data_IF_201686841200
#
_entry.id   IF_201686841200
#
_cell.length_a   1.000
_cell.length_b   1.000
_cell.length_c   1.000
_cell.angle_alpha   90.00
_cell.angle_beta   90.00
_cell.angle_gamma   90.00
#
_symmetry.space_group_name_H-M   'P 1'
#
loop_
_entity.id
_entity.type
_entity.pdbx_description
1 polymer ?
#
# COMPACT_ATOMS: atom_id res chain seq x y z
N UNK A 1 19.75 -13.57 -8.68
CA UNK A 1 19.03 -12.38 -7.76
C UNK A 1 19.69 -11.24 -7.80
N UNK A 2 19.15 -10.27 -8.45
CA UNK A 2 20.15 -8.81 -9.25
C UNK A 2 20.11 -8.30 -7.30
N UNK A 3 21.13 -6.75 -7.46
CA UNK A 3 20.55 -5.81 -6.43
C UNK A 3 19.53 -5.40 -6.95
N UNK A 4 18.70 -4.71 -5.52
CA UNK A 4 17.89 -3.93 -5.41
C UNK A 4 18.38 -2.50 -5.16
N UNK A 5 17.90 -1.53 -5.42
CA UNK A 5 17.99 0.43 -5.26
C UNK A 5 16.67 0.62 -4.48
N UNK A 6 16.80 1.88 -4.23
CA UNK A 6 16.22 2.49 -3.62
C UNK A 6 16.49 4.02 -3.94
N UNK A 7 15.40 5.03 -3.98
CA UNK A 7 15.21 6.44 -3.57
C UNK A 7 15.00 6.36 -2.37
N UNK A 8 16.30 7.46 -1.15
CA UNK A 8 16.06 7.46 -0.09
C UNK A 8 15.37 9.36 -0.33
N UNK A 9 14.38 9.78 -0.08
CA UNK A 9 14.11 11.06 0.04
C UNK A 9 13.65 11.89 1.32
N UNK A 10 14.59 11.47 1.85
CA UNK A 10 14.73 12.08 3.85
C UNK A 10 15.40 13.09 3.69
N UNK A 11 16.43 12.90 3.05
CA UNK A 11 17.60 14.43 3.16
C UNK A 11 17.78 15.09 2.12
N UNK A 12 17.19 14.09 0.93
CA UNK A 12 17.73 14.83 -0.45
C UNK A 12 16.45 14.79 -1.15
N UNK A 13 15.56 15.28 -1.76
CA UNK A 13 14.53 15.27 -2.29
C UNK A 13 13.87 16.16 -3.18
N UNK A 14 13.02 15.87 -3.81
CA UNK A 14 12.12 17.11 -4.30
C UNK A 14 10.41 17.08 -3.64
N UNK A 15 9.63 17.93 -4.44
CA UNK A 15 8.43 17.81 -4.14
C UNK A 15 7.64 16.76 -3.71
N UNK A 16 8.02 15.72 -4.27
CA UNK A 16 7.52 14.37 -4.32
C UNK A 16 6.79 13.43 -2.71
N UNK A 17 8.17 14.37 -2.35
CA UNK A 17 8.69 13.84 -0.95
C UNK A 17 7.52 13.85 0.21
N UNK A 18 6.71 15.05 -0.27
CA UNK A 18 5.43 15.45 0.39
C UNK A 18 4.27 14.84 0.21
N UNK A 19 4.12 14.15 -0.98
CA UNK A 19 2.97 13.44 -1.62
C UNK A 19 2.29 12.34 -0.41
N UNK A 20 1.35 12.51 0.27
CA UNK A 20 1.05 11.58 1.13
C UNK A 20 0.38 10.15 0.77
N UNK A 21 0.10 8.99 1.33
CA UNK A 21 -0.40 7.77 0.84
C UNK A 21 -1.94 8.66 0.79
N UNK A 22 -3.00 7.43 -0.22
CA UNK A 22 -4.24 7.53 -0.56
C UNK A 22 -4.53 6.09 -0.93
N UNK A 23 -5.68 5.54 0.02
CA UNK A 23 -6.18 4.13 -0.06
C UNK A 23 -6.79 3.95 -1.74
N UNK A 24 -7.27 5.39 -2.28
CA UNK A 24 -7.76 5.39 -3.54
C UNK A 24 -7.62 6.95 -4.09
N UNK A 25 -6.00 6.59 -4.50
CA UNK A 25 -5.56 7.60 -5.38
C UNK A 25 -5.67 8.08 -6.21
N UNK A 26 -5.15 8.99 -6.30
CA UNK A 26 -5.34 9.53 -7.65
C UNK A 26 -4.16 9.97 -8.52
N UNK A 27 -2.55 9.42 -7.97
CA UNK A 27 -1.30 9.29 -8.40
C UNK A 27 -1.18 8.10 -8.37
N UNK A 28 -0.39 7.50 -9.78
CA UNK A 28 0.11 6.30 -9.86
C UNK A 28 1.83 6.36 -9.93
N UNK A 29 2.67 5.67 -9.75
CA UNK A 29 4.24 5.54 -10.04
C UNK A 29 4.23 4.86 -11.14
N UNK A 30 4.93 5.55 -12.18
CA UNK A 30 5.71 4.91 -13.01
C UNK A 30 6.79 5.04 -13.41
N UNK A 31 7.84 3.42 -13.71
CA UNK A 31 8.96 3.24 -14.18
C UNK A 31 9.24 4.01 -15.37
N UNK A 32 10.14 5.17 -15.58
CA UNK A 32 10.54 5.75 -16.97
C UNK A 32 12.08 5.33 -16.87
N UNK A 33 12.55 5.44 -18.12
CA UNK A 33 14.02 5.25 -18.30
C UNK A 33 13.58 6.41 -19.77
N UNK A 34 15.09 7.35 -19.29
CA UNK A 34 14.72 8.88 -20.21
C UNK A 34 16.75 8.89 -21.01
N UNK A 35 17.25 9.30 -20.43
CA UNK A 35 18.75 9.54 -20.77
C UNK A 35 19.49 7.90 -20.52
N UNK A 36 18.92 6.87 -20.32
CA UNK A 36 19.39 5.82 -19.94
C UNK A 36 18.51 4.76 -19.94
N UNK A 37 18.79 3.76 -20.11
CA UNK A 37 17.91 2.42 -20.25
C UNK A 37 18.61 1.28 -18.99
N UNK A 38 19.30 1.63 -18.22
CA UNK A 38 19.84 0.86 -16.91
C UNK A 38 18.59 0.70 -16.01
N UNK A 39 17.99 -0.76 -16.37
CA UNK A 39 16.30 -1.50 -15.32
C UNK A 39 16.93 -1.46 -14.02
N UNK A 40 18.23 -0.72 -13.69
CA UNK A 40 18.40 -0.68 -11.72
C UNK A 40 17.77 0.62 -11.16
N UNK A 41 18.13 1.72 -12.15
CA UNK A 41 17.80 2.83 -12.06
C UNK A 41 17.16 3.43 -12.67
N UNK A 42 15.18 3.00 -13.09
CA UNK A 42 14.54 4.00 -13.31
C UNK A 42 14.26 5.31 -12.46
N UNK A 43 13.83 6.31 -13.00
CA UNK A 43 12.97 7.33 -12.70
C UNK A 43 11.62 6.53 -12.14
N UNK A 44 11.19 7.49 -10.80
CA UNK A 44 9.66 7.15 -10.82
C UNK A 44 9.54 8.92 -11.41
N UNK A 45 7.92 8.30 -12.24
CA UNK A 45 7.16 9.79 -12.26
C UNK A 45 5.66 9.20 -12.05
N UNK A 46 5.34 10.58 -11.56
CA UNK A 46 3.70 10.04 -11.07
C UNK A 46 3.15 10.83 -12.29
N UNK A 47 1.83 10.08 -12.60
CA UNK A 47 0.61 10.40 -13.27
C UNK A 47 -0.36 10.51 -12.74
N UNK A 48 -1.77 10.85 -13.07
CA UNK A 48 -2.60 11.21 -12.64
C UNK A 48 -3.91 9.85 -13.10
N UNK A 49 -3.91 9.13 -12.29
CA UNK A 49 -5.00 8.28 -12.72
C UNK A 49 -6.34 8.34 -12.33
N UNK A 50 -7.25 9.69 -11.86
CA UNK A 50 -8.16 10.40 -12.28
C UNK A 50 -8.42 11.53 -12.68
N UNK A 51 -9.03 12.44 -12.95
CA UNK A 51 -9.02 13.79 -12.88
C UNK A 51 -8.90 14.15 -11.30
N UNK A 52 -8.54 15.53 -11.39
CA UNK A 52 -8.18 16.34 -9.95
C UNK A 52 -8.16 17.10 -10.24
N UNK A 53 -8.75 17.73 -9.40
CA UNK A 53 -9.91 19.62 -9.17
C UNK A 53 -8.85 20.34 -8.66
N UNK A 54 -8.74 21.69 -8.68
CA UNK A 54 -8.40 22.57 -7.99
C UNK A 54 -8.45 22.34 -6.76
N UNK A 55 -7.42 21.97 -6.09
CA UNK A 55 -7.58 21.93 -4.27
C UNK A 55 -7.70 20.42 -3.63
N UNK A 56 -7.80 19.55 -4.74
CA UNK A 56 -7.77 18.35 -4.07
C UNK A 56 -6.10 18.12 -4.00
N UNK A 57 -6.00 17.41 -2.99
CA UNK A 57 -4.93 16.79 -2.68
C UNK A 57 -3.95 15.81 -3.38
N UNK A 58 -3.12 15.19 -3.75
CA UNK A 58 -2.51 14.60 -4.44
C UNK A 58 -1.59 13.12 -3.22
N UNK A 59 -2.25 12.11 -3.64
CA UNK A 59 -2.29 10.94 -2.89
C UNK A 59 -1.79 9.38 -3.87
N UNK A 60 -0.94 8.91 -3.64
CA UNK A 60 -0.99 7.69 -4.05
C UNK A 60 -0.44 6.47 -3.18
N UNK A 61 -0.31 4.84 -3.41
CA UNK A 61 -0.48 4.36 -2.87
C UNK A 61 0.96 3.50 -2.58
N UNK A 62 1.42 3.74 -1.41
CA UNK A 62 2.87 3.61 -1.06
C UNK A 62 2.83 1.73 -0.84
N UNK A 63 1.76 1.35 -0.98
CA UNK A 63 1.73 -0.23 -0.58
C UNK A 63 2.19 -0.95 0.99
N UNK A 64 1.72 -2.20 0.70
CA UNK A 64 1.80 -3.03 1.61
C UNK A 64 3.36 -2.98 2.80
N UNK A 65 4.22 -3.14 1.89
CA UNK A 65 5.48 -3.28 3.15
C UNK A 65 5.85 -1.70 3.52
N UNK A 66 5.26 -1.02 2.99
CA UNK A 66 4.99 0.50 3.56
C UNK A 66 4.36 -0.16 5.40
N UNK A 67 3.43 -0.15 5.18
CA UNK A 67 1.74 -0.28 6.26
C UNK A 67 2.44 -1.78 7.16
N UNK A 68 2.93 -2.60 6.50
CA UNK A 68 3.05 -3.68 7.40
C UNK A 68 4.46 -3.59 8.49
N UNK A 69 5.21 -2.53 8.23
CA UNK A 69 5.89 -1.52 9.03
C UNK A 69 6.10 -0.30 9.92
N UNK A 70 4.52 0.38 9.43
CA UNK A 70 3.92 1.30 10.14
C UNK A 70 2.79 1.38 10.34
N UNK A 71 2.47 0.35 9.97
CA UNK A 71 1.27 0.25 10.56
C UNK A 71 1.02 -0.26 12.24
N UNK A 72 2.05 -0.08 12.75
CA UNK A 72 2.20 -0.86 14.16
C UNK A 72 2.75 0.84 15.10
N UNK A 73 2.68 1.65 14.15
CA UNK A 73 2.74 2.41 14.61
C UNK A 73 1.83 3.84 14.61
N UNK A 74 1.05 3.53 13.58
CA UNK A 74 0.39 4.79 13.10
C UNK A 74 -0.98 4.31 12.20
N UNK A 75 -2.09 4.29 12.07
CA UNK A 75 -2.95 4.21 11.05
C UNK A 75 -2.95 5.33 10.33
N UNK A 76 -4.06 4.63 8.84
CA UNK A 76 -3.79 5.43 7.43
C UNK A 76 -5.75 6.51 8.06
N UNK A 77 -5.40 7.98 7.81
CA UNK A 77 -6.12 8.90 7.57
C UNK A 77 -6.34 9.50 6.39
N UNK A 78 -6.82 8.88 5.33
CA UNK A 78 -6.93 9.32 4.27
C UNK A 78 -8.56 9.64 3.68
N UNK A 79 -9.21 9.02 4.95
CA UNK A 79 -10.25 9.36 4.43
C UNK A 79 -11.62 8.67 3.90
N UNK A 80 -11.15 7.74 3.04
CA UNK A 80 -11.76 6.96 1.87
C UNK A 80 -12.42 5.47 2.99
N UNK A 81 -13.43 5.67 2.27
CA UNK A 81 -14.41 4.69 2.53
C UNK A 81 -14.05 3.80 2.48
N UNK A 82 -12.81 3.07 1.57
CA UNK A 82 -12.19 1.79 1.19
C UNK A 82 -10.99 1.87 1.69
N UNK A 83 -10.61 2.77 3.35
CA UNK A 83 -9.08 2.78 3.46
C UNK A 83 -9.24 1.43 3.79
N UNK A 84 -7.90 0.60 3.57
CA UNK A 84 -7.61 -1.08 4.02
C UNK A 84 -6.44 -0.55 5.08
N UNK A 85 -5.71 0.21 5.69
CA UNK A 85 -5.03 0.77 6.46
C UNK A 85 -5.42 1.88 7.94
N UNK A 86 -6.56 1.96 8.33
CA UNK A 86 -7.53 2.85 9.20
C UNK A 86 -7.25 1.53 10.10
N UNK A 87 -7.19 2.26 11.55
CA UNK A 87 -7.37 1.59 12.74
C UNK A 87 -8.62 0.59 12.85
N UNK A 88 -9.35 0.85 12.07
CA UNK A 88 -10.57 -0.03 12.22
C UNK A 88 -10.23 -1.34 11.41
N UNK A 89 -9.92 -0.82 9.72
CA UNK A 89 -9.53 -2.39 8.95
C UNK A 89 -8.43 -2.75 9.44
N UNK A 90 -7.33 -2.70 10.43
CA UNK A 90 -6.35 -3.50 11.17
C UNK A 90 -6.95 -4.06 12.33
N UNK A 91 -7.92 -3.53 12.71
CA UNK A 91 -8.19 -4.53 13.74
C UNK A 91 -8.98 -5.61 13.30
N UNK A 92 -9.87 -5.43 12.19
CA UNK A 92 -10.57 -6.28 11.81
C UNK A 92 -10.11 -7.53 11.00
N UNK A 93 -8.62 -7.34 10.27
CA UNK A 93 -7.74 -8.02 10.03
C UNK A 93 -7.36 -8.99 11.19
N UNK A 94 -6.92 -8.19 12.10
CA UNK A 94 -6.67 -9.59 13.67
C UNK A 94 -7.25 -9.95 14.32
N UNK A 95 -9.07 -9.68 13.92
CA UNK A 95 -9.96 -10.74 14.26
C UNK A 95 -10.00 -11.99 13.34
N UNK A 96 -9.74 -11.63 12.06
CA UNK A 96 -9.64 -12.91 11.43
C UNK A 96 -8.68 -13.44 11.28
N UNK A 97 -7.82 -13.37 11.72
CA UNK A 97 -6.64 -13.67 11.64
C UNK A 97 -6.36 -14.69 13.33
N UNK A 98 -6.96 -14.92 13.87
CA UNK A 98 -7.33 -15.32 15.03
C UNK A 98 -8.04 -16.57 14.35
N UNK A 99 -7.16 -18.16 14.77
CA UNK A 99 -8.39 -19.50 14.73
C UNK A 99 -8.92 -20.09 15.65
N UNK A 100 -10.13 -19.33 15.60
CA UNK A 100 -11.20 -19.70 16.55
C UNK A 100 -11.99 -20.74 15.69
N UNK A 101 -12.22 -22.10 16.62
CA UNK A 101 -12.46 -23.29 16.74
C UNK A 101 -12.80 -23.64 15.03
N UNK A 102 -11.61 -25.04 15.15
CA UNK A 102 -12.15 -26.23 14.10
C UNK A 102 -13.37 -26.84 14.68
N UNK A 103 -14.29 -26.74 14.25
CA UNK A 103 -15.65 -27.51 14.54
C UNK A 103 -15.18 -29.20 14.02
N UNK A 104 -15.42 -29.46 15.05
CA UNK A 104 -15.42 -31.07 14.33
C UNK A 104 -16.57 -31.88 13.20
N UNK A 105 -15.80 -32.00 12.00
CA UNK A 105 -16.36 -32.52 11.11
C UNK A 105 -17.57 -33.97 11.65
N UNK A 106 -18.71 -33.81 12.23
CA UNK A 106 -19.35 -35.20 12.38
C UNK A 106 -19.62 -35.51 11.02
N UNK A 107 -18.78 -36.83 10.81
CA UNK A 107 -19.36 -37.52 10.03
C UNK A 107 -20.27 -38.64 10.11
N UNK A 108 -21.00 -39.14 9.90
CA UNK A 108 -22.23 -40.04 10.17
C UNK A 108 -21.49 -41.35 9.85
N UNK A 109 -20.53 -42.00 10.54
CA UNK A 109 -20.57 -43.84 10.82
C UNK A 109 -21.60 -44.22 9.40
N UNK A 110 -21.72 -44.54 8.74
CA UNK A 110 -22.08 -45.68 7.85
C UNK A 110 -21.44 -46.84 7.86
N UNK A 111 -21.37 -47.63 8.87
CA UNK A 111 -21.09 -48.83 8.79
C UNK A 111 -22.27 -49.98 7.90
N UNK A 112 -21.56 -50.53 6.74
CA UNK A 112 -22.16 -51.74 6.21
C UNK A 112 -20.49 -52.34 5.09
#
# INVERSE_FOLDING_TARGET
VGDMYCVDARFYGNISRFINHHCEPNLFPCRVFTSHQDLRFPHIAFFACKNINAGDELGFDYGDHFWDVKGKLFSCQCGSSKCKHSAAAIAQRQADSTPGDQQPSALPDTSS
#
